data_IF_218525255473
#
_entry.id   IF_218525255473
#
_cell.length_a   1.000
_cell.length_b   1.000
_cell.length_c   1.000
_cell.angle_alpha   90.00
_cell.angle_beta   90.00
_cell.angle_gamma   90.00
#
_symmetry.space_group_name_H-M   'P 1'
#
loop_
_entity.id
_entity.type
_entity.pdbx_description
1 polymer ?
#
# COMPACT_ATOMS: atom_id res chain seq x y z
N UNK A 1 -65.86 39.49 9.25
CA UNK A 1 -65.19 38.98 10.21
C UNK A 1 -64.21 37.58 9.47
N UNK A 2 -64.67 37.12 8.46
CA UNK A 2 -64.00 36.04 8.18
C UNK A 2 -62.68 36.66 6.85
N UNK A 3 -62.62 38.22 6.88
CA UNK A 3 -61.09 38.67 6.25
C UNK A 3 -60.14 38.66 7.32
N UNK A 4 -60.27 38.80 8.87
CA UNK A 4 -59.69 39.00 9.75
C UNK A 4 -58.85 37.61 9.83
N UNK A 5 -59.69 36.80 9.89
CA UNK A 5 -59.10 35.62 10.86
C UNK A 5 -58.27 34.32 9.37
N UNK A 6 -58.02 35.57 8.06
CA UNK A 6 -57.84 34.96 7.06
C UNK A 6 -56.46 35.61 7.19
N UNK A 7 -56.30 36.98 7.54
CA UNK A 7 -55.09 37.79 7.80
C UNK A 7 -54.04 37.27 8.92
N UNK A 8 -54.56 36.82 9.96
CA UNK A 8 -54.75 36.37 10.85
C UNK A 8 -53.75 35.01 10.83
N UNK A 9 -54.15 34.01 10.37
CA UNK A 9 -53.90 32.58 9.45
C UNK A 9 -52.51 32.75 8.52
N UNK A 10 -52.81 33.95 7.56
CA UNK A 10 -51.62 33.71 6.49
C UNK A 10 -50.16 34.92 7.73
N UNK A 11 -50.49 35.60 8.44
CA UNK A 11 -49.35 35.72 9.33
C UNK A 11 -48.83 34.82 10.52
N UNK A 12 -49.72 33.58 10.31
CA UNK A 12 -49.21 32.77 11.40
C UNK A 12 -48.26 31.61 10.50
N UNK A 13 -48.78 31.56 9.38
CA UNK A 13 -48.42 30.77 8.95
C UNK A 13 -46.89 31.18 8.27
N UNK A 14 -47.08 32.27 7.89
CA UNK A 14 -45.78 33.17 7.55
C UNK A 14 -44.42 33.26 8.32
N UNK A 15 -44.98 33.79 9.73
CA UNK A 15 -44.47 33.15 11.26
C UNK A 15 -43.46 31.98 11.27
N UNK A 16 -44.29 31.15 11.42
CA UNK A 16 -43.97 29.23 11.34
C UNK A 16 -42.96 29.62 9.93
N UNK A 17 -43.25 29.37 9.20
CA UNK A 17 -42.29 29.30 8.01
C UNK A 17 -41.17 29.91 7.48
N UNK A 18 -40.93 31.49 8.50
CA UNK A 18 -39.69 32.31 8.70
C UNK A 18 -39.12 31.73 9.84
N UNK A 19 -39.94 31.27 11.07
CA UNK A 19 -38.87 30.51 12.22
C UNK A 19 -38.72 29.20 11.44
N UNK A 20 -39.25 27.92 10.59
CA UNK A 20 -38.99 26.80 10.04
C UNK A 20 -37.41 27.05 9.30
N UNK A 21 -37.59 27.98 8.75
CA UNK A 21 -36.39 28.25 7.72
C UNK A 21 -35.15 29.20 8.24
N UNK A 22 -35.07 29.89 9.65
CA UNK A 22 -33.99 30.15 10.52
C UNK A 22 -33.67 29.29 11.62
N UNK A 23 -33.92 28.01 11.93
CA UNK A 23 -33.48 26.64 11.97
C UNK A 23 -32.40 26.05 11.17
N UNK A 24 -32.78 26.67 9.74
CA UNK A 24 -31.68 25.90 8.40
C UNK A 24 -30.32 26.54 8.79
N UNK A 25 -30.66 28.11 8.83
CA UNK A 25 -29.19 28.31 9.12
C UNK A 25 -28.31 28.62 10.04
N UNK A 26 -28.60 28.17 11.27
CA UNK A 26 -27.51 27.58 12.55
C UNK A 26 -26.83 26.44 11.78
N UNK A 27 -26.98 25.63 10.83
CA UNK A 27 -26.20 24.66 10.30
C UNK A 27 -25.08 25.10 9.98
N UNK A 28 -24.30 26.52 10.34
CA UNK A 28 -23.27 26.63 9.73
C UNK A 28 -21.87 26.97 11.12
N UNK A 29 -21.66 26.07 11.56
CA UNK A 29 -20.28 26.09 11.97
C UNK A 29 -20.28 24.54 13.25
N UNK A 30 -19.91 23.40 11.94
CA UNK A 30 -19.66 22.23 12.89
C UNK A 30 -19.40 21.50 11.58
N UNK A 31 -18.50 21.63 10.88
CA UNK A 31 -17.78 20.77 9.98
C UNK A 31 -16.34 20.27 11.21
N UNK A 32 -16.48 19.91 12.33
CA UNK A 32 -15.70 19.41 12.78
C UNK A 32 -14.33 19.06 11.78
N UNK A 33 -13.44 19.25 11.39
CA UNK A 33 -12.36 18.95 11.12
C UNK A 33 -12.16 17.19 11.97
N UNK A 34 -12.93 16.77 10.89
CA UNK A 34 -12.49 14.85 11.10
C UNK A 34 -11.13 15.00 10.89
N UNK A 35 -10.14 14.96 11.67
CA UNK A 35 -8.67 14.77 11.28
C UNK A 35 -9.10 13.04 11.36
N UNK A 36 -8.72 12.68 10.29
CA UNK A 36 -8.48 11.28 9.84
C UNK A 36 -7.36 10.95 10.50
N UNK A 37 -7.65 10.95 11.76
CA UNK A 37 -6.60 10.39 12.86
C UNK A 37 -6.25 8.80 12.64
N UNK A 38 -6.26 8.18 10.89
CA UNK A 38 -5.65 7.24 10.53
C UNK A 38 -3.91 7.11 10.31
N UNK A 39 -3.72 8.47 9.94
CA UNK A 39 -2.41 8.70 10.22
C UNK A 39 -1.71 8.18 11.54
N UNK A 40 -1.98 6.96 12.36
CA UNK A 40 -0.91 6.25 13.51
C UNK A 40 -0.08 5.32 12.57
N UNK A 41 1.13 6.19 12.52
CA UNK A 41 2.15 5.37 12.68
C UNK A 41 2.64 4.19 11.33
N UNK A 42 2.39 5.40 10.00
CA UNK A 42 3.23 4.66 8.85
C UNK A 42 4.81 5.79 9.10
N UNK A 43 6.00 4.68 8.97
CA UNK A 43 7.12 5.57 9.13
C UNK A 43 7.43 6.24 7.65
N UNK A 44 8.77 7.05 7.72
CA UNK A 44 8.74 8.18 6.01
C UNK A 44 8.41 8.05 5.13
N UNK A 45 7.71 5.94 4.74
CA UNK A 45 8.00 6.18 3.11
C UNK A 45 6.85 5.64 3.48
N UNK A 46 5.85 5.56 4.32
CA UNK A 46 4.62 4.93 4.23
C UNK A 46 4.37 3.71 5.10
N UNK A 47 3.17 2.63 4.34
CA UNK A 47 3.66 1.33 5.64
C UNK A 47 4.12 0.30 4.99
N UNK A 48 5.41 0.60 4.31
CA UNK A 48 6.28 -0.47 3.68
C UNK A 48 7.91 0.37 4.41
N UNK A 49 7.55 1.07 5.31
CA UNK A 49 9.15 1.69 5.93
C UNK A 49 9.59 0.36 6.87
N UNK A 50 10.48 0.73 6.30
CA UNK A 50 11.77 -0.61 6.88
C UNK A 50 12.14 -0.25 8.60
N UNK A 51 12.20 -1.30 9.51
CA UNK A 51 12.49 -0.47 11.40
C UNK A 51 13.68 -0.74 10.73
N UNK A 52 14.16 -0.19 12.13
CA UNK A 52 16.10 0.33 12.10
C UNK A 52 16.83 -0.79 11.76
N UNK A 53 17.76 -0.56 10.72
CA UNK A 53 18.46 -1.63 10.48
C UNK A 53 18.21 -2.71 9.06
N UNK A 54 16.79 -2.50 8.53
CA UNK A 54 16.42 -3.12 7.49
C UNK A 54 16.32 -1.94 6.16
N UNK A 55 15.92 -2.46 5.41
CA UNK A 55 16.06 -2.09 4.19
C UNK A 55 15.36 -2.33 3.08
N UNK A 56 14.89 -1.37 2.56
CA UNK A 56 13.94 -2.52 0.98
C UNK A 56 14.76 -3.11 -0.25
N UNK A 57 14.71 -4.63 -0.03
CA UNK A 57 15.20 -5.32 -1.01
C UNK A 57 15.82 -5.33 -2.33
N UNK A 58 14.81 -4.57 -2.72
CA UNK A 58 14.50 -4.12 -4.67
C UNK A 58 15.29 -5.65 -5.18
N UNK A 59 14.58 -6.46 -5.14
CA UNK A 59 14.48 -7.69 -6.28
C UNK A 59 13.95 -7.26 -7.46
N UNK A 60 12.81 -6.43 -7.58
CA UNK A 60 12.23 -5.61 -8.73
C UNK A 60 11.83 -4.43 -8.30
N UNK A 61 11.43 -3.83 -9.36
CA UNK A 61 10.89 -2.47 -8.91
C UNK A 61 9.42 -2.08 -8.42
N UNK A 62 9.35 -1.78 -7.47
CA UNK A 62 8.31 -1.91 -6.04
C UNK A 62 8.60 -3.32 -5.18
N UNK A 63 9.35 -4.02 -5.19
CA UNK A 63 9.83 -4.95 -3.98
C UNK A 63 10.45 -4.09 -2.42
N UNK A 64 9.10 -3.67 -1.83
CA UNK A 64 9.86 -3.07 -0.48
C UNK A 64 9.91 -4.15 0.57
N UNK A 65 9.77 -5.50 0.49
CA UNK A 65 10.40 -6.22 1.62
C UNK A 65 11.57 -5.94 2.12
N UNK A 66 11.65 -6.11 3.56
CA UNK A 66 12.51 -5.56 4.03
C UNK A 66 13.58 -6.27 4.69
N UNK A 67 14.68 -6.29 4.44
CA UNK A 67 15.97 -7.38 4.37
C UNK A 67 17.12 -6.58 5.21
N UNK A 68 17.72 -7.01 5.74
CA UNK A 68 19.17 -6.43 5.88
C UNK A 68 19.88 -5.85 4.77
N UNK A 69 20.81 -4.80 5.09
CA UNK A 69 21.70 -4.16 4.18
C UNK A 69 22.45 -5.19 3.08
N UNK A 70 22.77 -6.29 3.98
CA UNK A 70 23.81 -7.38 2.89
C UNK A 70 22.89 -8.14 1.97
N UNK A 71 21.56 -8.87 2.51
CA UNK A 71 20.59 -9.52 1.43
C UNK A 71 19.92 -8.65 0.50
N UNK A 72 19.82 -7.43 0.72
CA UNK A 72 19.73 -6.31 -0.37
C UNK A 72 20.87 -6.54 -1.36
N UNK A 73 22.55 -6.08 -1.10
CA UNK A 73 23.25 -6.57 -1.79
C UNK A 73 23.72 -7.67 -2.60
N UNK A 74 23.03 -8.68 -2.32
CA UNK A 74 23.13 -10.06 -2.72
C UNK A 74 22.15 -10.40 -3.16
N UNK A 75 20.96 -9.56 -3.50
CA UNK A 75 19.99 -9.62 -4.27
C UNK A 75 20.23 -8.64 -5.35
N UNK A 76 21.06 -7.58 -5.49
CA UNK A 76 21.16 -6.59 -6.19
C UNK A 76 22.58 -7.58 -7.29
N UNK A 77 23.26 -8.47 -6.61
CA UNK A 77 24.01 -9.32 -7.19
C UNK A 77 23.50 -10.25 -8.06
N UNK A 78 22.39 -10.83 -7.79
CA UNK A 78 21.61 -12.18 -7.77
C UNK A 78 21.13 -11.43 -9.49
N UNK A 79 20.43 -9.83 -9.15
CA UNK A 79 20.18 -9.78 -10.99
C UNK A 79 20.52 -9.35 -11.79
N UNK A 80 22.03 -8.42 -11.53
CA UNK A 80 23.12 -8.78 -11.93
C UNK A 80 23.61 -9.61 -12.79
N UNK A 81 24.04 -10.67 -12.25
CA UNK A 81 24.10 -12.30 -12.86
C UNK A 81 22.86 -13.07 -13.79
N UNK A 82 21.05 -12.79 -13.42
CA UNK A 82 20.58 -13.21 -13.90
C UNK A 82 20.43 -13.89 -15.89
N UNK A 83 21.06 -13.10 -15.94
CA UNK A 83 21.43 -13.41 -17.79
C UNK A 83 22.73 -14.30 -17.62
N UNK A 84 23.68 -14.69 -17.33
CA UNK A 84 24.43 -15.34 -16.62
C UNK A 84 24.16 -17.26 -16.44
N UNK A 85 23.18 -16.96 -15.54
CA UNK A 85 22.72 -18.38 -15.28
C UNK A 85 21.40 -18.95 -15.99
N UNK A 86 21.02 -18.40 -16.68
CA UNK A 86 19.83 -19.04 -17.72
C UNK A 86 20.57 -20.04 -18.75
N UNK A 87 20.39 -21.01 -18.94
CA UNK A 87 20.52 -22.23 -19.75
C UNK A 87 20.73 -21.65 -21.34
N UNK A 88 21.47 -21.58 -22.15
CA UNK A 88 21.78 -20.99 -23.51
C UNK A 88 20.61 -21.57 -24.11
N UNK A 89 20.23 -20.85 -25.09
CA UNK A 89 19.01 -20.93 -25.71
C UNK A 89 17.50 -22.04 -25.32
N UNK A 90 17.19 -21.37 -24.06
CA UNK A 90 16.63 -22.06 -23.35
C UNK A 90 16.76 -23.64 -22.73
N UNK A 91 15.02 -24.29 -22.38
CA UNK A 91 15.23 -25.59 -21.70
C UNK A 91 14.00 -25.76 -21.68
N UNK A 92 13.06 -26.46 -20.65
CA UNK A 92 12.27 -27.50 -20.84
C UNK A 92 10.99 -26.60 -20.15
N UNK A 93 11.52 -25.47 -19.51
CA UNK A 93 10.73 -24.24 -19.12
C UNK A 93 10.90 -22.80 -19.77
N UNK A 94 11.00 -22.95 -21.08
CA UNK A 94 11.02 -21.84 -21.35
C UNK A 94 12.44 -21.01 -21.44
N UNK A 95 12.72 -19.69 -22.22
CA UNK A 95 13.75 -18.85 -22.14
C UNK A 95 14.75 -19.07 -20.93
N UNK A 96 13.87 -19.02 -19.90
CA UNK A 96 14.34 -18.45 -18.70
C UNK A 96 14.62 -19.64 -17.72
N UNK A 97 14.70 -20.79 -18.26
CA UNK A 97 15.21 -22.01 -17.81
C UNK A 97 16.60 -21.73 -17.14
N UNK A 98 16.88 -22.21 -15.79
CA UNK A 98 18.06 -22.01 -15.05
C UNK A 98 19.30 -23.26 -15.90
N UNK A 99 20.71 -22.81 -15.59
CA UNK A 99 21.41 -23.86 -15.68
C UNK A 99 21.65 -24.66 -14.55
N UNK A 100 22.25 -26.04 -14.82
CA UNK A 100 21.93 -27.10 -13.73
C UNK A 100 22.76 -26.21 -12.51
N UNK A 101 21.95 -26.34 -11.39
CA UNK A 101 22.45 -26.10 -9.88
C UNK A 101 21.88 -24.72 -9.42
N UNK A 102 21.18 -24.30 -10.34
CA UNK A 102 20.46 -22.77 -10.14
C UNK A 102 18.72 -23.10 -10.59
N UNK A 103 18.22 -22.36 -9.61
CA UNK A 103 16.76 -22.54 -9.47
C UNK A 103 16.25 -20.98 -9.58
N UNK A 104 14.50 -20.78 -10.20
CA UNK A 104 14.22 -19.69 -10.17
C UNK A 104 14.10 -18.66 -8.35
N UNK A 105 14.70 -17.81 -7.96
CA UNK A 105 14.61 -17.35 -6.95
C UNK A 105 13.35 -17.24 -6.35
N UNK A 106 12.27 -16.90 -6.87
CA UNK A 106 10.62 -16.47 -6.63
C UNK A 106 10.39 -15.77 -5.44
N UNK A 107 11.18 -14.66 -5.60
CA UNK A 107 10.85 -13.73 -4.92
C UNK A 107 9.58 -13.14 -4.95
N UNK A 108 8.56 -13.22 -5.64
CA UNK A 108 7.42 -12.82 -6.50
C UNK A 108 6.82 -13.56 -7.17
N UNK A 109 5.80 -13.94 -7.71
CA UNK A 109 5.08 -15.09 -8.39
C UNK A 109 5.49 -14.99 -9.86
N UNK A 110 6.48 -14.35 -10.35
CA UNK A 110 6.86 -14.00 -12.01
C UNK A 110 8.08 -13.65 -11.64
N UNK A 111 9.22 -13.82 -10.51
CA UNK A 111 11.13 -13.39 -10.00
C UNK A 111 11.21 -15.12 -10.82
N UNK A 112 11.95 -15.00 -12.40
CA UNK A 112 12.74 -15.97 -13.10
C UNK A 112 14.06 -15.79 -12.30
N UNK A 113 14.25 -14.85 -11.77
CA UNK A 113 16.02 -14.75 -11.96
C UNK A 113 16.41 -15.91 -11.35
N UNK A 114 17.52 -16.66 -11.84
CA UNK A 114 18.50 -17.73 -11.22
C UNK A 114 19.29 -17.62 -10.67
N UNK A 115 19.03 -18.33 -9.44
CA UNK A 115 19.99 -18.42 -7.82
C UNK A 115 20.53 -20.00 -7.44
N UNK A 116 20.74 -19.51 -6.77
CA UNK A 116 21.04 -21.09 -6.19
C UNK A 116 20.04 -21.43 -5.12
N UNK A 117 20.04 -22.74 -4.76
CA UNK A 117 18.46 -23.26 -3.65
C UNK A 117 18.81 -22.39 -2.63
N UNK A 118 19.89 -22.26 -2.23
CA UNK A 118 19.83 -21.33 -0.76
C UNK A 118 19.62 -19.81 -0.58
N UNK A 119 19.68 -19.36 -2.00
CA UNK A 119 19.42 -17.86 -2.21
C UNK A 119 17.67 -17.95 -2.57
N UNK A 120 17.37 -18.69 -2.99
CA UNK A 120 15.89 -19.23 -3.26
C UNK A 120 15.20 -19.30 -1.94
N UNK A 121 15.86 -20.12 -0.63
CA UNK A 121 15.42 -20.26 0.59
C UNK A 121 15.24 -19.12 1.09
N UNK A 122 16.30 -17.88 0.92
CA UNK A 122 16.32 -16.84 1.72
C UNK A 122 15.23 -16.21 1.42
N UNK A 123 15.43 -16.52 -0.19
CA UNK A 123 14.02 -14.93 -0.66
C UNK A 123 12.54 -15.12 0.10
N UNK A 124 12.33 -16.74 -0.01
CA UNK A 124 11.09 -16.88 0.99
C UNK A 124 11.11 -17.03 2.14
N UNK A 125 12.38 -16.66 2.66
CA UNK A 125 12.72 -16.36 4.36
C UNK A 125 12.08 -15.10 4.38
N UNK A 126 12.77 -14.09 3.34
CA UNK A 126 12.50 -12.63 3.53
C UNK A 126 11.18 -12.46 3.39
N UNK A 127 10.26 -13.15 2.32
CA UNK A 127 8.88 -12.79 2.62
C UNK A 127 8.20 -12.98 3.64
N UNK A 128 8.92 -14.22 3.97
CA UNK A 128 7.53 -14.83 5.49
C UNK A 128 8.01 -14.17 6.53
N UNK A 129 9.79 -12.89 6.62
CA UNK A 129 9.64 -12.17 7.65
C UNK A 129 8.74 -10.73 7.51
N UNK A 130 8.57 -10.34 6.29
CA UNK A 130 7.92 -9.05 5.84
C UNK A 130 6.79 -8.46 7.14
N UNK A 131 5.95 -9.11 7.54
CA UNK A 131 4.89 -8.18 8.59
C UNK A 131 6.09 -7.90 10.00
N UNK A 132 7.03 -8.29 10.42
CA UNK A 132 7.81 -8.18 11.32
C UNK A 132 8.84 -7.23 10.99
N UNK A 133 9.02 -6.47 9.64
CA UNK A 133 10.28 -5.79 9.48
C UNK A 133 9.70 -4.26 8.78
N UNK A 134 8.32 -3.77 8.86
CA UNK A 134 7.81 -2.81 8.49
C UNK A 134 7.79 -2.06 10.09
N UNK A 135 7.91 -0.80 10.08
CA UNK A 135 7.13 0.09 11.40
C UNK A 135 5.96 0.46 11.03
#
# INVERSE_FOLDING_TARGET
MKNIFIRCLRCLLLAVMVLLTTEIFMISLSHAAISDSTSAHLGPYGPDTCISGYVWRDAFSGDHVCVTPEQRTQTAYDNGQALYRVKPGGGPYGTDTCRDGYVWREAFANDHVCVTPEQRTQAAYDNSQAPYRYQ
#
